data_IF_736705833527
#
_entry.id   IF_736705833527
#
_cell.length_a   1.000
_cell.length_b   1.000
_cell.length_c   1.000
_cell.angle_alpha   90.00
_cell.angle_beta   90.00
_cell.angle_gamma   90.00
#
_symmetry.space_group_name_H-M   'P 1'
#
loop_
_entity.id
_entity.type
_entity.pdbx_description
1 polymer ?
#
# COMPACT_ATOMS: atom_id res chain seq x y z
N UNK A 1 -0.21 -46.34 -2.63
CA UNK A 1 -1.11 -45.23 -1.88
C UNK A 1 -0.25 -43.84 -1.94
N UNK A 2 -0.83 -42.95 -3.25
CA UNK A 2 -0.58 -41.77 -2.58
C UNK A 2 -1.73 -40.78 -2.66
N UNK A 3 -2.39 -40.17 -1.45
CA UNK A 3 -3.34 -39.39 -0.92
C UNK A 3 -3.23 -38.25 -1.70
N UNK A 4 -3.73 -37.96 -2.59
CA UNK A 4 -3.34 -36.14 -3.51
C UNK A 4 -4.01 -35.66 -2.57
N UNK A 5 -3.27 -34.50 -2.23
CA UNK A 5 -3.83 -33.08 -1.29
C UNK A 5 -4.65 -32.42 -1.72
N UNK A 6 -6.01 -33.06 -1.69
CA UNK A 6 -7.55 -32.25 -2.25
C UNK A 6 -7.91 -31.72 -0.85
N UNK A 7 -7.00 -30.31 -0.97
CA UNK A 7 -7.90 -29.46 -0.24
C UNK A 7 -7.63 -28.75 0.89
N UNK A 8 -7.77 -27.63 1.46
CA UNK A 8 -7.59 -27.02 2.67
C UNK A 8 -8.31 -28.16 3.66
N UNK A 9 -6.95 -28.24 4.62
CA UNK A 9 -7.05 -28.58 5.66
C UNK A 9 -7.69 -28.23 6.77
N UNK A 10 -9.14 -27.69 7.08
CA UNK A 10 -9.54 -26.89 8.34
C UNK A 10 -9.07 -27.51 10.04
N UNK A 11 -8.46 -28.82 9.76
CA UNK A 11 -8.53 -29.56 11.19
C UNK A 11 -7.00 -29.30 11.63
N UNK A 12 -6.18 -29.53 10.87
CA UNK A 12 -4.66 -28.97 11.21
C UNK A 12 -4.11 -28.17 10.51
N UNK A 13 -4.82 -27.34 9.84
CA UNK A 13 -4.62 -25.60 9.40
C UNK A 13 -3.42 -25.62 8.02
N UNK A 14 -3.25 -27.14 7.77
CA UNK A 14 -1.87 -27.34 6.38
C UNK A 14 -2.81 -26.87 4.96
N UNK A 15 -3.12 -25.47 4.79
CA UNK A 15 -3.29 -24.69 3.38
C UNK A 15 -2.38 -23.82 3.15
N UNK A 16 -1.65 -23.83 1.78
CA UNK A 16 -1.30 -22.60 1.38
C UNK A 16 -2.59 -21.52 0.54
N UNK A 17 -2.45 -20.47 1.61
CA UNK A 17 -3.68 -19.65 1.24
C UNK A 17 -2.05 -18.75 0.52
N UNK A 18 -2.88 -18.50 -1.17
CA UNK A 18 -2.41 -17.13 -1.35
C UNK A 18 -3.20 -15.57 -0.90
N UNK A 19 -2.31 -15.35 -0.09
CA UNK A 19 -3.21 -13.71 -0.19
C UNK A 19 -2.44 -13.21 -1.15
N UNK A 20 -3.67 -12.37 -1.65
CA UNK A 20 -3.81 -11.73 -2.81
C UNK A 20 -4.22 -12.36 -4.53
N UNK A 21 -3.82 -11.60 -5.55
CA UNK A 21 -3.88 -11.95 -6.73
C UNK A 21 -3.07 -12.78 -6.61
N UNK A 22 -3.10 -14.26 -7.97
CA UNK A 22 -2.11 -15.10 -7.97
C UNK A 22 -1.37 -14.45 -9.36
N UNK A 23 -2.18 -13.83 -10.10
CA UNK A 23 -2.62 -12.81 -11.45
C UNK A 23 -2.38 -11.79 -11.63
N UNK A 24 -1.63 -11.59 -10.58
CA UNK A 24 -1.38 -9.75 -10.06
C UNK A 24 0.10 -9.38 -10.61
N UNK A 25 -0.43 -8.25 -11.56
CA UNK A 25 1.10 -8.40 -13.00
C UNK A 25 1.17 -6.75 -12.49
N UNK A 26 2.36 -6.42 -11.95
CA UNK A 26 3.31 -5.36 -11.50
C UNK A 26 2.83 -4.49 -13.08
N UNK A 27 2.83 -4.91 -14.29
CA UNK A 27 3.15 -4.14 -15.31
C UNK A 27 1.86 -3.30 -15.81
N UNK A 28 0.65 -4.13 -14.83
CA UNK A 28 -0.62 -3.24 -15.37
C UNK A 28 -0.87 -2.08 -14.57
N UNK A 29 -0.56 -1.89 -13.72
CA UNK A 29 -0.79 -0.84 -12.14
C UNK A 29 -0.29 0.30 -13.03
N UNK A 30 -1.23 1.47 -12.49
CA UNK A 30 -1.02 2.68 -13.04
C UNK A 30 -1.09 3.76 -11.98
N UNK A 31 -0.03 4.52 -11.78
CA UNK A 31 0.08 5.64 -10.77
C UNK A 31 -0.91 6.49 -11.25
N UNK A 32 -1.88 7.05 -10.08
CA UNK A 32 -2.76 8.26 -10.98
C UNK A 32 -1.82 9.57 -10.89
N UNK A 33 -2.50 10.61 -11.28
CA UNK A 33 -1.74 11.79 -11.46
C UNK A 33 -1.96 12.57 -10.08
N UNK A 34 -1.32 14.11 -9.63
CA UNK A 34 -1.62 14.87 -8.79
C UNK A 34 -3.22 15.14 -8.71
N UNK A 35 -3.39 14.92 -7.41
CA UNK A 35 -4.91 15.03 -7.14
C UNK A 35 -5.26 16.75 -6.70
N UNK A 36 -6.41 17.43 -7.72
CA UNK A 36 -6.54 18.67 -7.81
C UNK A 36 -7.01 19.31 -6.78
N UNK A 37 -8.10 18.70 -6.01
CA UNK A 37 -8.68 19.49 -5.16
C UNK A 37 -7.46 19.93 -3.62
N UNK A 38 -6.22 19.90 -3.90
CA UNK A 38 -5.41 20.48 -2.70
C UNK A 38 -5.82 19.46 -1.53
N UNK A 39 -4.55 19.68 -0.55
CA UNK A 39 -4.82 19.01 0.91
C UNK A 39 -5.83 19.82 1.85
N UNK A 40 -6.75 19.28 2.19
CA UNK A 40 -8.01 20.24 3.31
C UNK A 40 -7.27 20.26 4.52
N UNK A 41 -6.37 19.77 4.83
CA UNK A 41 -5.55 19.78 5.79
C UNK A 41 -4.39 20.61 5.95
N UNK A 42 -4.27 21.73 4.74
CA UNK A 42 -3.24 22.38 4.42
C UNK A 42 -1.52 22.39 4.30
N UNK A 43 -1.44 20.49 4.72
CA UNK A 43 0.02 19.90 4.93
C UNK A 43 0.37 19.76 3.21
N UNK A 44 1.22 18.83 3.50
CA UNK A 44 2.06 18.31 1.99
C UNK A 44 1.01 16.87 1.42
N UNK A 45 0.62 16.76 0.25
CA UNK A 45 0.52 15.51 -0.63
C UNK A 45 1.86 14.53 -0.67
N UNK A 46 1.70 13.39 -0.19
CA UNK A 46 2.79 12.37 -0.22
C UNK A 46 1.84 11.17 -1.11
N UNK A 47 2.68 10.85 -1.64
CA UNK A 47 1.95 9.47 -2.74
C UNK A 47 2.60 8.35 -3.16
N UNK A 48 2.22 6.73 -2.99
CA UNK A 48 2.38 5.39 -2.21
C UNK A 48 1.74 4.97 -4.09
N UNK A 49 2.67 4.46 -4.49
CA UNK A 49 1.96 3.76 -5.80
C UNK A 49 2.86 2.76 -6.38
N UNK A 50 2.13 1.74 -7.54
CA UNK A 50 3.41 0.85 -7.26
C UNK A 50 3.68 0.44 -9.37
N UNK A 51 3.10 1.50 -9.99
CA UNK A 51 3.28 1.79 -11.40
C UNK A 51 4.27 2.12 -12.11
N UNK A 52 5.43 2.18 -11.22
CA UNK A 52 7.18 2.84 -11.72
C UNK A 52 8.29 2.48 -10.34
N UNK A 53 8.39 1.05 -9.97
CA UNK A 53 9.28 0.84 -8.87
C UNK A 53 10.77 1.47 -9.46
N UNK A 54 11.19 1.89 -10.90
CA UNK A 54 12.46 1.95 -11.18
C UNK A 54 12.47 3.56 -11.28
N UNK A 55 11.38 4.40 -10.65
CA UNK A 55 12.01 5.45 -10.30
C UNK A 55 12.86 6.22 -9.13
N UNK A 56 12.90 7.22 -9.29
CA UNK A 56 13.32 7.81 -7.79
C UNK A 56 12.21 7.83 -7.06
N UNK A 57 12.25 7.61 -6.11
CA UNK A 57 10.49 7.47 -4.92
C UNK A 57 10.82 8.49 -4.13
N UNK A 58 10.52 10.01 -3.99
CA UNK A 58 9.99 11.32 -3.77
C UNK A 58 8.99 11.22 -2.77
N UNK A 59 8.50 10.58 -3.02
CA UNK A 59 6.59 11.21 -2.97
C UNK A 59 5.94 11.92 -3.48
N UNK A 60 6.27 12.52 -4.29
CA UNK A 60 5.57 12.75 -5.20
C UNK A 60 4.69 12.28 -6.58
N UNK A 61 3.24 12.53 -6.59
CA UNK A 61 2.64 11.67 -7.62
C UNK A 61 3.09 11.45 -8.98
N UNK A 62 4.25 12.17 -9.16
CA UNK A 62 5.45 11.16 -10.70
C UNK A 62 5.94 10.27 -10.01
N UNK A 63 6.17 10.60 -8.76
CA UNK A 63 7.82 9.87 -8.53
C UNK A 63 6.78 9.15 -6.76
N UNK A 64 5.83 8.11 -6.89
CA UNK A 64 5.37 7.73 -5.34
C UNK A 64 6.37 7.07 -4.64
N UNK A 65 6.44 7.07 -3.49
CA UNK A 65 6.97 5.69 -2.39
C UNK A 65 6.28 4.57 -2.52
N UNK A 66 7.04 3.45 -2.68
CA UNK A 66 6.34 1.99 -3.11
C UNK A 66 5.91 1.71 -1.93
N UNK A 67 6.61 2.12 -0.33
CA UNK A 67 5.90 1.53 0.30
C UNK A 67 5.20 2.54 1.67
N UNK A 68 3.63 1.95 2.03
CA UNK A 68 3.03 2.88 2.93
C UNK A 68 3.52 3.20 4.26
N UNK A 69 4.51 2.24 4.94
CA UNK A 69 4.98 2.27 5.93
C UNK A 69 6.39 3.49 6.02
N UNK A 70 6.85 3.73 4.74
CA UNK A 70 7.77 4.76 4.53
C UNK A 70 7.28 6.28 4.56
N UNK A 71 5.94 6.29 3.68
CA UNK A 71 5.29 7.14 3.57
C UNK A 71 4.83 8.39 5.05
N UNK A 72 4.60 7.11 6.17
CA UNK A 72 4.13 7.29 7.32
C UNK A 72 5.03 8.05 8.11
N UNK A 73 6.66 7.14 7.88
CA UNK A 73 7.94 7.57 8.81
C UNK A 73 8.28 9.15 8.14
N UNK A 74 7.77 9.72 7.33
CA UNK A 74 8.00 10.43 6.76
C UNK A 74 7.05 11.53 6.98
N UNK A 75 5.70 11.44 6.70
CA UNK A 75 4.42 12.19 7.01
C UNK A 75 4.69 13.13 8.53
N UNK A 76 4.19 14.20 8.47
CA UNK A 76 4.31 15.56 9.71
C UNK A 76 2.69 15.63 9.78
N UNK A 77 2.41 16.14 10.76
CA UNK A 77 1.13 16.99 11.07
C UNK A 77 0.63 17.39 9.76
N UNK A 78 -0.59 17.41 9.42
CA UNK A 78 -1.56 17.42 8.32
C UNK A 78 -1.03 17.41 7.12
N UNK A 79 -0.22 16.31 6.96
CA UNK A 79 0.24 15.81 5.37
C UNK A 79 -1.28 14.78 5.49
N UNK A 80 -1.12 14.67 4.13
CA UNK A 80 -2.23 13.58 3.47
C UNK A 80 -1.57 12.66 2.85
N UNK A 81 -1.82 11.33 3.39
CA UNK A 81 -1.04 10.06 2.20
C UNK A 81 -1.98 9.52 1.03
N UNK A 82 -1.78 9.96 -0.12
CA UNK A 82 -2.28 9.47 -0.77
C UNK A 82 -2.13 7.87 -1.81
N UNK A 83 -2.48 7.15 -1.55
CA UNK A 83 -2.57 5.31 -1.58
C UNK A 83 -3.30 5.36 -3.29
N UNK A 84 -2.27 4.92 -4.03
CA UNK A 84 -2.75 4.85 -5.28
C UNK A 84 -3.30 3.13 -5.63
N UNK A 85 -3.97 2.63 -6.57
CA UNK A 85 -4.67 1.65 -6.82
C UNK A 85 -3.58 0.82 -6.65
N UNK A 86 -3.63 -0.90 -6.10
CA UNK A 86 -2.45 -1.90 -6.44
C UNK A 86 -2.67 -2.68 -4.54
N UNK A 87 -1.01 -3.53 -4.72
CA UNK A 87 -1.63 -4.34 -3.72
C UNK A 87 -0.40 -4.11 -2.79
N UNK A 88 -0.15 -4.09 -1.78
CA UNK A 88 0.59 -3.32 -0.96
C UNK A 88 0.83 -4.61 0.91
N UNK A 89 1.53 -5.74 0.15
CA UNK A 89 1.93 -6.49 1.01
C UNK A 89 2.69 -5.98 2.52
N UNK A 90 3.22 -4.73 2.79
CA UNK A 90 3.73 -4.33 4.14
C UNK A 90 3.43 -4.00 4.95
N UNK A 91 3.15 -4.19 6.34
CA UNK A 91 2.30 -4.13 7.64
C UNK A 91 3.00 -2.63 7.57
N UNK A 92 1.81 -2.07 8.16
CA UNK A 92 2.20 -0.39 8.71
C UNK A 92 1.42 -0.35 10.19
N UNK A 93 2.11 0.82 11.25
CA UNK A 93 1.39 1.32 12.68
C UNK A 93 0.90 2.66 11.86
N UNK A 94 -0.76 2.26 12.74
CA UNK A 94 -1.57 3.91 13.28
C UNK A 94 -1.03 3.86 14.60
N UNK A 95 -0.50 5.10 14.70
CA UNK A 95 -0.09 5.48 16.28
C UNK A 95 -1.59 6.16 16.59
N UNK A 96 -2.37 6.11 17.73
CA UNK A 96 -3.62 6.16 17.58
C UNK A 96 -3.13 7.65 19.01
N UNK A 97 -2.21 7.69 19.21
CA UNK A 97 -1.56 8.97 20.30
C UNK A 97 -1.68 10.60 19.08
N UNK A 98 -2.16 10.75 17.68
CA UNK A 98 -1.62 11.22 16.49
C UNK A 98 -3.42 11.71 16.35
N UNK A 99 -4.17 11.20 16.78
CA UNK A 99 -5.57 11.56 16.70
C UNK A 99 -5.75 12.74 17.60
N UNK A 100 -5.71 13.64 17.30
CA UNK A 100 -6.60 15.04 17.88
C UNK A 100 -7.55 14.60 18.12
N UNK A 101 -8.04 14.83 19.56
CA UNK A 101 -9.56 14.68 19.97
C UNK A 101 -10.18 15.58 19.61
N UNK A 102 -11.31 14.96 19.18
CA UNK A 102 -12.30 16.11 17.94
C UNK A 102 -13.45 16.36 19.08
#
# INVERSE_FOLDING_TARGET
>A
GVGAADGLDFTYGAGLTVLGDPTYDLSQVTNLGAVSSGNPLGGSDIYVGLGDLDSQQTGSAAEPFTSIAHALALASANDRIIINPGEYVSSFGIDNSIVADY
#
